data_IF_863452639708
#
_entry.id   IF_863452639708
#
_cell.length_a   1.000
_cell.length_b   1.000
_cell.length_c   1.000
_cell.angle_alpha   90.00
_cell.angle_beta   90.00
_cell.angle_gamma   90.00
#
_symmetry.space_group_name_H-M   'P 1'
#
loop_
_entity.id
_entity.type
_entity.pdbx_description
1 polymer ?
#
# COMPACT_ATOMS: atom_id res chain seq x y z
N UNK A 1 26.40 15.98 -7.37
CA UNK A 1 25.08 16.20 -5.73
C UNK A 1 23.42 16.27 -6.30
N UNK A 2 23.18 15.52 -5.90
CA UNK A 2 21.17 15.04 -5.89
C UNK A 2 21.01 16.14 -4.45
N UNK A 3 21.60 16.99 -4.29
CA UNK A 3 20.77 17.85 -3.16
C UNK A 3 20.36 19.09 -3.76
N UNK A 4 18.91 19.07 -4.47
CA UNK A 4 18.03 19.77 -4.81
C UNK A 4 17.29 20.86 -4.26
N UNK A 5 16.76 21.36 -4.79
CA UNK A 5 15.53 22.13 -4.19
C UNK A 5 14.05 21.02 -3.65
N UNK A 6 13.73 20.26 -3.74
CA UNK A 6 12.75 19.44 -3.66
C UNK A 6 12.83 18.63 -2.60
N UNK A 7 14.39 18.39 -1.82
CA UNK A 7 14.34 18.37 -0.34
C UNK A 7 14.60 19.58 0.46
N UNK A 8 15.01 20.77 0.11
CA UNK A 8 14.38 21.62 1.09
C UNK A 8 13.34 22.12 0.74
N UNK A 9 12.14 21.98 -0.18
CA UNK A 9 11.13 22.21 0.39
C UNK A 9 10.25 21.05 0.52
N UNK A 10 10.38 19.84 0.77
CA UNK A 10 9.83 19.02 1.51
C UNK A 10 10.06 18.96 3.25
N UNK A 11 11.13 19.43 3.64
CA UNK A 11 11.70 20.08 5.06
C UNK A 11 11.37 20.61 5.74
N UNK A 12 10.78 22.01 4.16
CA UNK A 12 10.19 23.78 5.00
C UNK A 12 8.54 23.00 5.29
N UNK A 13 7.73 21.89 4.05
CA UNK A 13 7.01 21.70 4.74
C UNK A 13 6.65 20.86 6.22
N UNK A 14 7.72 20.15 6.19
CA UNK A 14 7.44 19.47 7.46
C UNK A 14 7.53 20.33 8.70
N UNK A 15 8.81 21.61 8.46
CA UNK A 15 9.03 22.36 9.94
C UNK A 15 7.78 23.08 9.83
N UNK A 16 7.39 23.38 8.96
CA UNK A 16 5.72 24.09 8.96
C UNK A 16 4.70 23.33 9.95
N UNK A 17 4.98 22.42 9.94
CA UNK A 17 3.53 21.26 10.96
C UNK A 17 4.08 21.21 12.26
N UNK A 18 5.28 21.61 12.62
CA UNK A 18 6.19 21.67 14.38
C UNK A 18 5.66 23.14 14.30
N UNK A 19 5.25 23.70 14.02
CA UNK A 19 4.89 25.24 14.22
C UNK A 19 3.45 25.44 14.19
N UNK A 20 3.21 24.95 13.51
CA UNK A 20 1.53 24.39 13.59
C UNK A 20 0.94 23.73 13.27
N UNK A 21 0.42 22.67 14.32
CA UNK A 21 -0.51 21.56 14.27
C UNK A 21 -1.17 21.22 13.87
N UNK A 22 -2.38 22.60 13.10
CA UNK A 22 -3.22 22.54 12.30
C UNK A 22 -2.83 21.68 11.14
N UNK A 23 -1.49 21.86 10.39
CA UNK A 23 -1.07 21.87 9.15
C UNK A 23 -0.66 20.04 9.23
N UNK A 24 -1.04 19.33 10.50
CA UNK A 24 -0.62 17.83 10.41
C UNK A 24 -1.77 17.42 9.77
N UNK A 25 -1.04 16.37 8.91
CA UNK A 25 -3.02 15.22 8.26
C UNK A 25 -4.15 15.16 9.30
N UNK A 26 -3.73 15.02 10.47
CA UNK A 26 -4.38 14.30 11.76
C UNK A 26 -5.70 15.47 11.85
N UNK A 27 -5.03 16.88 11.69
CA UNK A 27 -5.43 17.83 12.44
C UNK A 27 -6.64 18.31 10.84
N UNK A 28 -5.78 18.10 10.17
CA UNK A 28 -6.60 18.42 8.33
C UNK A 28 -7.93 17.46 8.80
N UNK A 29 -7.74 15.78 8.84
CA UNK A 29 -8.88 14.98 9.06
C UNK A 29 -9.73 15.52 9.93
N UNK A 30 -9.67 15.65 11.29
CA UNK A 30 -10.24 16.21 12.14
C UNK A 30 -11.18 16.97 11.92
N UNK A 31 -10.84 18.48 11.46
CA UNK A 31 -11.39 19.49 10.64
C UNK A 31 -11.84 19.40 9.78
N UNK A 32 -11.66 18.79 8.75
CA UNK A 32 -13.32 17.97 7.92
C UNK A 32 -14.00 17.30 8.39
N UNK A 33 -14.10 16.55 9.62
CA UNK A 33 -15.18 15.61 10.27
C UNK A 33 -16.00 16.55 11.46
N UNK A 34 -15.12 17.41 11.86
CA UNK A 34 -16.13 18.44 12.64
C UNK A 34 -16.87 19.43 11.84
N UNK A 35 -16.27 20.27 10.72
CA UNK A 35 -17.10 20.64 9.98
C UNK A 35 -18.46 20.40 8.94
N UNK A 36 -18.01 18.70 8.81
CA UNK A 36 -19.16 18.43 8.03
C UNK A 36 -20.33 17.28 8.92
N UNK A 37 -19.87 17.44 10.31
CA UNK A 37 -20.50 16.75 11.27
C UNK A 37 -20.70 14.55 11.10
N UNK A 38 -19.49 14.62 10.51
CA UNK A 38 -19.32 13.41 10.27
C UNK A 38 -18.27 12.11 10.94
N UNK A 39 -19.07 11.26 10.96
CA UNK A 39 -18.27 10.20 12.03
C UNK A 39 -16.66 9.55 11.47
N UNK A 40 -15.74 8.88 11.35
CA UNK A 40 -14.70 8.55 11.34
C UNK A 40 -14.75 7.63 10.03
N UNK A 41 -16.09 7.08 10.46
CA UNK A 41 -16.47 5.85 9.20
C UNK A 41 -17.33 6.75 7.92
N UNK A 42 -17.72 7.32 8.25
CA UNK A 42 -18.58 7.98 6.88
C UNK A 42 -17.38 9.08 5.88
N UNK A 43 -16.39 9.83 6.56
CA UNK A 43 -15.32 10.01 6.14
C UNK A 43 -14.41 9.07 5.31
N UNK A 44 -14.41 7.95 5.97
CA UNK A 44 -13.04 6.94 5.27
C UNK A 44 -14.22 6.35 4.52
N UNK A 45 -15.30 6.02 4.46
CA UNK A 45 -16.24 5.71 2.89
C UNK A 45 -16.37 6.65 2.11
N UNK A 46 -16.45 7.94 2.24
CA UNK A 46 -16.10 9.27 1.31
C UNK A 46 -15.45 9.27 0.54
N UNK A 47 -13.65 8.76 1.82
CA UNK A 47 -12.47 9.32 0.80
C UNK A 47 -12.78 8.36 -0.20
N UNK A 48 -12.52 6.78 0.40
CA UNK A 48 -12.40 5.86 -0.58
C UNK A 48 -13.38 5.45 -1.56
N UNK A 49 -14.75 6.51 -1.94
CA UNK A 49 -15.30 6.28 -3.25
C UNK A 49 -15.16 7.06 -4.05
N UNK A 50 -14.29 8.64 -3.21
CA UNK A 50 -13.84 9.59 -3.91
C UNK A 50 -12.20 8.88 -4.82
N UNK A 51 -11.72 8.46 -4.26
CA UNK A 51 -10.30 7.52 -4.99
C UNK A 51 -10.98 6.56 -5.91
N UNK A 52 -12.19 5.45 -5.51
CA UNK A 52 -12.50 5.14 -6.76
C UNK A 52 -12.86 5.64 -7.61
N UNK A 53 -13.51 6.26 -7.77
CA UNK A 53 -14.21 6.91 -9.01
C UNK A 53 -13.24 7.64 -9.33
N UNK A 54 -11.84 8.16 -8.87
CA UNK A 54 -10.93 8.86 -9.64
C UNK A 54 -10.06 8.24 -10.58
N UNK A 55 -9.74 6.78 -10.04
CA UNK A 55 -9.34 5.90 -10.59
C UNK A 55 -10.07 5.03 -11.91
N UNK A 56 -11.15 5.19 -11.26
CA UNK A 56 -12.09 4.70 -12.80
C UNK A 56 -12.35 5.73 -14.19
N UNK A 57 -12.11 7.12 -13.42
CA UNK A 57 -12.47 8.02 -14.16
C UNK A 57 -10.74 8.58 -15.16
N UNK A 58 -9.69 7.37 -14.79
CA UNK A 58 -7.80 8.05 -15.46
C UNK A 58 -7.68 6.47 -15.62
N UNK A 59 -8.04 5.91 -16.66
CA UNK A 59 -8.13 4.50 -17.06
C UNK A 59 -6.28 4.73 -17.86
N UNK A 60 -5.98 3.55 -17.39
CA UNK A 60 -4.47 2.97 -17.67
C UNK A 60 -4.46 3.12 -18.93
N UNK A 61 -3.19 3.49 -19.49
CA UNK A 61 -2.82 3.57 -20.73
C UNK A 61 -3.04 1.91 -21.52
N UNK A 62 -3.33 1.63 -22.67
CA UNK A 62 -3.53 0.42 -22.89
C UNK A 62 -2.16 -0.74 -23.13
N UNK A 63 -0.99 -0.32 -23.43
CA UNK A 63 0.09 -1.10 -22.71
C UNK A 63 0.37 -1.83 -20.81
N UNK A 64 -0.29 -0.72 -20.43
CA UNK A 64 0.23 -0.79 -19.20
C UNK A 64 -1.10 -1.73 -18.32
N UNK A 65 -2.33 -1.66 -19.19
CA UNK A 65 -3.23 -2.26 -18.56
C UNK A 65 -2.94 -3.38 -19.58
N UNK A 66 -3.11 -3.92 -20.61
CA UNK A 66 -2.25 -5.45 -21.10
C UNK A 66 -1.03 -5.84 -20.51
N UNK A 67 -0.50 -5.11 -19.70
CA UNK A 67 0.87 -5.81 -18.31
C UNK A 67 -0.07 -6.18 -17.45
N UNK A 68 -0.98 -5.18 -17.09
CA UNK A 68 -1.57 -6.27 -15.58
C UNK A 68 -2.55 -7.34 -15.57
N UNK A 69 -2.99 -7.42 -16.73
CA UNK A 69 -3.72 -8.46 -17.53
C UNK A 69 -2.49 -9.45 -17.56
N UNK A 70 -1.84 -9.51 -18.02
CA UNK A 70 -0.73 -10.43 -18.41
C UNK A 70 -0.23 -11.06 -17.12
N UNK A 71 0.26 -10.00 -15.56
CA UNK A 71 0.85 -10.59 -14.72
C UNK A 71 -0.20 -11.27 -13.98
N UNK A 72 -1.63 -10.80 -14.04
CA UNK A 72 -2.68 -11.41 -13.29
C UNK A 72 -2.85 -12.99 -13.91
N UNK A 73 -2.92 -13.07 -15.20
CA UNK A 73 -3.23 -14.37 -15.95
C UNK A 73 -1.66 -15.55 -15.53
N UNK A 74 -0.53 -14.53 -15.37
CA UNK A 74 0.73 -15.58 -15.24
C UNK A 74 0.60 -16.47 -13.32
N UNK A 75 0.48 -14.93 -13.03
CA UNK A 75 0.31 -15.40 -11.30
C UNK A 75 -0.40 -16.66 -11.08
N UNK A 76 -1.77 -16.61 -11.69
CA UNK A 76 -2.38 -17.52 -11.17
C UNK A 76 -1.94 -18.61 -12.36
N UNK A 77 -1.73 -19.29 -13.13
CA UNK A 77 -1.18 -20.43 -13.65
C UNK A 77 0.48 -20.59 -12.98
N UNK A 78 1.22 -19.64 -12.86
CA UNK A 78 2.18 -20.13 -11.31
C UNK A 78 1.74 -20.88 -10.38
N UNK A 79 0.22 -19.69 -9.52
CA UNK A 79 -0.07 -20.98 -8.59
C UNK A 79 -0.44 -22.36 -8.83
N UNK A 80 -1.08 -22.18 -9.69
CA UNK A 80 -1.99 -23.61 -10.23
C UNK A 80 -0.81 -24.35 -10.71
N UNK A 81 0.48 -24.45 -10.78
CA UNK A 81 1.51 -24.97 -11.14
C UNK A 81 2.34 -25.60 -10.03
N UNK A 82 2.47 -24.07 -9.17
CA UNK A 82 2.52 -24.62 -7.20
C UNK A 82 2.14 -25.22 -7.05
N UNK A 83 0.66 -25.60 -6.44
CA UNK A 83 -0.25 -26.40 -6.13
C UNK A 83 -0.31 -28.04 -7.02
N UNK A 84 0.22 -27.67 -7.82
CA UNK A 84 -0.31 -29.27 -8.84
C UNK A 84 1.40 -30.16 -8.15
N UNK A 85 2.04 -29.26 -8.01
CA UNK A 85 4.06 -29.66 -8.01
C UNK A 85 4.34 -29.61 -6.89
N UNK A 86 3.33 -28.89 -5.56
CA UNK A 86 3.74 -29.44 -4.44
C UNK A 86 3.34 -30.73 -3.87
N UNK A 87 4.61 -31.32 -2.97
CA UNK A 87 4.29 -32.65 -2.31
C UNK A 87 4.64 -32.47 -0.80
N UNK A 88 4.20 -33.23 -0.02
CA UNK A 88 3.94 -33.17 1.75
C UNK A 88 2.89 -31.93 2.15
N UNK A 89 2.51 -32.04 3.14
CA UNK A 89 1.71 -31.36 4.24
C UNK A 89 2.14 -30.25 4.47
N UNK A 90 1.08 -29.28 4.93
CA UNK A 90 1.86 -28.12 5.23
C UNK A 90 2.39 -28.06 6.82
N UNK A 91 1.95 -28.73 7.34
CA UNK A 91 2.70 -29.00 8.97
C UNK A 91 4.21 -29.32 8.91
N UNK A 92 4.55 -29.96 7.79
CA UNK A 92 5.75 -30.55 7.28
C UNK A 92 6.75 -29.21 7.03
N UNK A 93 5.96 -28.40 6.02
CA UNK A 93 6.51 -27.16 5.21
C UNK A 93 6.74 -26.47 6.30
N UNK A 94 5.98 -26.01 7.47
CA UNK A 94 5.83 -24.72 8.65
C UNK A 94 7.36 -25.27 9.47
N UNK A 95 7.33 -27.03 9.74
CA UNK A 95 8.30 -27.09 10.41
C UNK A 95 9.74 -26.93 9.95
N UNK A 96 9.99 -27.40 8.55
CA UNK A 96 11.12 -26.97 7.69
C UNK A 96 11.39 -25.56 7.54
N UNK A 97 10.46 -24.78 7.41
CA UNK A 97 10.53 -23.45 7.39
C UNK A 97 11.07 -22.70 8.59
N UNK A 98 10.42 -23.05 9.62
CA UNK A 98 11.15 -22.43 10.88
C UNK A 98 12.49 -23.17 11.11
N UNK A 99 12.79 -24.49 11.27
CA UNK A 99 14.15 -24.85 11.19
C UNK A 99 15.09 -24.24 10.62
N UNK A 100 14.86 -23.49 9.22
CA UNK A 100 15.51 -23.08 8.17
C UNK A 100 16.24 -21.79 8.95
N UNK A 101 14.75 -20.86 9.59
CA UNK A 101 15.03 -19.49 9.93
C UNK A 101 16.12 -19.29 11.52
N UNK A 102 15.65 -21.06 12.29
CA UNK A 102 16.27 -20.91 13.35
C UNK A 102 17.63 -21.26 13.17
N UNK A 103 17.79 -22.19 11.92
CA UNK A 103 19.39 -22.41 11.39
C UNK A 103 20.35 -20.98 10.90
N UNK A 104 19.67 -20.04 10.69
CA UNK A 104 20.57 -19.09 10.02
C UNK A 104 20.45 -18.23 10.99
N UNK A 105 19.89 -18.16 12.48
CA UNK A 105 19.87 -17.21 13.17
C UNK A 105 21.34 -18.02 14.24
N UNK A 106 21.64 -19.06 13.90
CA UNK A 106 22.43 -20.22 14.72
C UNK A 106 24.03 -20.65 14.54
N UNK A 107 24.16 -19.34 13.37
CA UNK A 107 25.45 -19.11 12.44
C UNK A 107 25.96 -17.67 13.03
#
# INVERSE_FOLDING_TARGET
>A
ARGGEAHAAALAAQRAKVADAELTPSAQVLKVMRERGESFEAFSLRQSREHAEYFRQHPLAAEEQARFEKMASDSLAEQTELERDQDGDFDTFVAAYQASILGLISN
#
